data_IF_576480293422
#
_entry.id   IF_576480293422
#
_cell.length_a   1.000
_cell.length_b   1.000
_cell.length_c   1.000
_cell.angle_alpha   90.00
_cell.angle_beta   90.00
_cell.angle_gamma   90.00
#
_symmetry.space_group_name_H-M   'P 1'
#
loop_
_entity.id
_entity.type
_entity.pdbx_description
1 polymer ?
#
# COMPACT_ATOMS: atom_id res chain seq x y z
N UNK A 1 -13.08 -16.85 -17.06
CA UNK A 1 -14.51 -17.34 -16.23
C UNK A 1 -15.07 -16.26 -16.32
N UNK A 2 -16.71 -16.07 -16.93
CA UNK A 2 -17.63 -14.67 -16.93
C UNK A 2 -17.92 -14.59 -15.83
N UNK A 3 -18.18 -13.65 -15.32
CA UNK A 3 -19.22 -12.98 -13.99
C UNK A 3 -19.50 -11.99 -14.21
N UNK A 4 -21.11 -12.31 -13.62
CA UNK A 4 -21.79 -10.92 -13.90
C UNK A 4 -22.33 -10.46 -12.33
N UNK A 5 -21.51 -8.80 -12.43
CA UNK A 5 -21.74 -8.40 -10.90
C UNK A 5 -22.87 -7.53 -11.16
N UNK A 6 -23.87 -7.37 -10.02
CA UNK A 6 -24.86 -5.85 -9.79
C UNK A 6 -24.16 -5.75 -8.66
N UNK A 7 -24.39 -4.11 -9.04
CA UNK A 7 -23.91 -2.98 -8.22
C UNK A 7 -25.41 -2.08 -8.04
N UNK A 8 -25.20 -1.39 -6.75
CA UNK A 8 -26.15 -0.26 -6.70
C UNK A 8 -25.62 0.72 -7.45
N UNK A 9 -26.41 1.94 -8.06
CA UNK A 9 -26.53 3.06 -8.72
C UNK A 9 -25.32 3.96 -8.48
N UNK A 10 -25.34 4.40 -6.81
CA UNK A 10 -24.09 4.87 -6.58
C UNK A 10 -22.39 4.15 -6.48
N UNK A 11 -22.43 3.15 -6.04
CA UNK A 11 -21.04 2.48 -6.60
C UNK A 11 -20.87 1.99 -8.25
N UNK A 12 -21.57 2.07 -8.71
CA UNK A 12 -21.68 1.91 -10.28
C UNK A 12 -21.28 3.39 -10.76
N UNK A 13 -21.51 4.23 -10.47
CA UNK A 13 -21.26 5.80 -10.62
C UNK A 13 -19.62 6.21 -10.08
N UNK A 14 -19.40 5.58 -8.93
CA UNK A 14 -18.01 6.14 -8.31
C UNK A 14 -17.46 5.04 -9.17
N UNK A 15 -17.46 3.79 -9.34
CA UNK A 15 -16.44 3.07 -9.70
C UNK A 15 -16.29 3.47 -11.48
N UNK A 16 -17.53 4.21 -12.42
CA UNK A 16 -17.05 4.93 -13.72
C UNK A 16 -16.45 5.57 -13.72
N UNK A 17 -16.38 6.45 -12.22
CA UNK A 17 -16.20 8.25 -12.26
C UNK A 17 -14.16 7.91 -12.05
N UNK A 18 -14.47 6.81 -11.30
CA UNK A 18 -12.62 6.10 -11.13
C UNK A 18 -12.00 6.19 -11.76
N UNK A 19 -12.52 5.04 -12.87
CA UNK A 19 -12.27 4.03 -14.07
C UNK A 19 -11.83 5.44 -14.86
N UNK A 20 -12.61 6.35 -15.52
CA UNK A 20 -12.36 7.79 -16.31
C UNK A 20 -10.99 8.35 -16.08
N UNK A 21 -11.13 8.66 -14.35
CA UNK A 21 -9.86 9.39 -14.04
C UNK A 21 -8.41 9.05 -14.12
N UNK A 22 -8.66 7.61 -13.96
CA UNK A 22 -7.34 7.02 -14.88
C UNK A 22 -7.17 6.22 -15.95
N UNK A 23 -8.36 6.89 -17.00
CA UNK A 23 -8.34 6.66 -18.23
C UNK A 23 -8.20 4.49 -18.49
N UNK A 24 -9.24 3.73 -17.72
CA UNK A 24 -9.26 2.54 -17.67
C UNK A 24 -11.03 2.17 -17.88
N UNK A 25 -11.18 1.44 -18.64
CA UNK A 25 -12.38 0.84 -18.63
C UNK A 25 -12.90 0.26 -17.14
N UNK A 26 -14.35 0.20 -17.50
CA UNK A 26 -15.00 0.01 -15.89
C UNK A 26 -14.21 -1.49 -15.83
N UNK A 27 -14.64 -2.70 -16.45
CA UNK A 27 -14.13 -3.70 -16.74
C UNK A 27 -12.59 -3.84 -15.59
N UNK A 28 -11.56 -3.17 -16.59
CA UNK A 28 -10.23 -3.15 -16.40
C UNK A 28 -10.30 -2.45 -14.90
N UNK A 29 -10.98 -1.32 -14.37
CA UNK A 29 -10.68 -0.88 -12.95
C UNK A 29 -11.41 -1.87 -12.05
N UNK A 30 -12.81 -2.86 -12.28
CA UNK A 30 -12.99 -4.05 -11.82
C UNK A 30 -12.26 -4.69 -11.13
N UNK A 31 -11.41 -5.07 -11.94
CA UNK A 31 -10.76 -6.55 -12.16
C UNK A 31 -9.36 -5.47 -11.53
N UNK A 32 -8.83 -4.90 -11.45
CA UNK A 32 -8.03 -3.99 -10.73
C UNK A 32 -8.57 -4.17 -8.70
N UNK A 33 -9.27 -3.46 -9.29
CA UNK A 33 -9.87 -3.28 -7.49
C UNK A 33 -10.04 -4.99 -6.96
N UNK A 34 -10.65 -6.04 -8.10
CA UNK A 34 -10.81 -7.02 -6.94
C UNK A 34 -9.68 -8.17 -6.95
N UNK A 35 -8.08 -7.38 -7.81
CA UNK A 35 -6.93 -8.37 -7.72
C UNK A 35 -6.46 -7.75 -6.71
N UNK A 36 -6.82 -6.32 -5.88
CA UNK A 36 -6.16 -5.38 -4.83
C UNK A 36 -6.79 -5.84 -3.41
N UNK A 37 -8.70 -6.45 -3.89
CA UNK A 37 -9.15 -6.47 -2.56
C UNK A 37 -8.72 -8.22 -2.51
N UNK A 38 -8.37 -8.92 -3.07
CA UNK A 38 -7.62 -10.31 -2.92
C UNK A 38 -6.55 -10.14 -2.45
N UNK A 39 -5.58 -9.63 -3.33
CA UNK A 39 -3.73 -9.48 -2.26
C UNK A 39 -4.16 -8.84 -0.85
N UNK A 40 -4.79 -7.82 -0.67
CA UNK A 40 -5.03 -7.63 0.53
C UNK A 40 -6.18 -8.22 1.48
N UNK A 41 -7.25 -9.14 0.66
CA UNK A 41 -8.23 -9.92 1.96
C UNK A 41 -7.88 -10.94 3.11
N UNK A 42 -6.84 -11.01 3.03
CA UNK A 42 -6.43 -11.57 4.23
C UNK A 42 -5.63 -11.09 5.20
N UNK A 43 -6.03 -9.33 5.15
CA UNK A 43 -5.56 -8.25 5.61
C UNK A 43 -5.98 -8.25 7.54
N UNK A 44 -7.61 -8.97 7.85
CA UNK A 44 -7.99 -8.26 8.87
C UNK A 44 -7.05 -8.66 10.36
N UNK A 45 -6.12 -9.34 10.19
CA UNK A 45 -5.39 -9.47 11.07
C UNK A 45 -4.19 -8.30 10.87
N UNK A 46 -3.45 -7.83 9.89
CA UNK A 46 -2.61 -6.72 10.21
C UNK A 46 -3.23 -5.42 10.38
N UNK A 47 -4.53 -5.44 9.93
CA UNK A 47 -4.83 -4.13 10.24
C UNK A 47 -5.24 -3.99 11.59
N UNK A 48 -5.84 -5.14 12.17
CA UNK A 48 -5.77 -4.91 13.94
C UNK A 48 -4.46 -4.82 14.50
N UNK A 49 -3.42 -5.27 13.92
CA UNK A 49 -2.28 -5.49 14.63
C UNK A 49 -1.80 -4.02 14.28
N UNK A 50 -1.88 -3.52 13.18
CA UNK A 50 -1.58 -1.87 12.72
C UNK A 50 -2.28 -0.82 13.76
N UNK A 51 -3.32 -1.33 13.92
CA UNK A 51 -4.18 -0.22 14.63
C UNK A 51 -3.74 -0.51 16.63
N UNK A 52 -3.61 -1.78 16.83
CA UNK A 52 -2.41 -1.99 18.15
C UNK A 52 -0.73 -1.51 18.29
N UNK A 53 -0.61 -1.23 16.80
CA UNK A 53 0.85 -0.90 17.34
C UNK A 53 0.56 0.83 17.05
N UNK A 54 -0.04 1.34 16.19
CA UNK A 54 -0.41 2.65 16.33
C UNK A 54 -0.48 3.06 18.29
N UNK A 55 -1.53 2.22 18.55
CA UNK A 55 -1.84 2.88 20.30
C UNK A 55 -0.95 2.86 20.90
N UNK A 56 0.01 1.77 21.21
CA UNK A 56 1.42 1.38 21.87
C UNK A 56 2.68 2.55 21.23
N UNK A 57 2.29 3.09 19.66
CA UNK A 57 3.32 4.49 19.43
C UNK A 57 2.78 5.68 20.30
N UNK A 58 1.63 5.35 20.16
CA UNK A 58 1.22 7.03 20.97
C UNK A 58 0.94 6.43 22.51
N UNK A 59 0.92 4.99 23.45
CA UNK A 59 1.23 5.51 25.20
C UNK A 59 2.63 5.33 25.16
N UNK A 60 3.86 5.19 24.14
CA UNK A 60 5.04 5.50 24.33
C UNK A 60 5.26 7.25 24.13
N UNK A 61 4.65 7.89 24.28
CA UNK A 61 4.81 9.67 24.37
C UNK A 61 4.47 9.92 25.38
N UNK A 62 3.31 9.30 25.98
CA UNK A 62 2.37 10.07 27.23
C UNK A 62 2.55 9.48 28.32
N UNK A 63 1.81 8.30 28.73
CA UNK A 63 1.96 7.39 29.75
C UNK A 63 3.57 6.78 29.82
N UNK A 64 4.28 6.60 28.71
CA UNK A 64 5.56 6.05 28.36
C UNK A 64 5.03 3.82 28.27
N UNK A 65 5.34 2.93 28.47
CA UNK A 65 5.37 1.51 28.08
C UNK A 65 5.86 0.70 29.16
N UNK A 66 5.15 -0.20 29.29
CA UNK A 66 5.46 -0.98 30.61
C UNK A 66 6.30 -1.74 29.38
N UNK A 67 7.01 -2.94 30.18
CA UNK A 67 8.26 -3.62 29.54
C UNK A 67 7.66 -4.67 28.49
N UNK A 68 6.50 -5.26 28.95
CA UNK A 68 5.76 -6.46 28.36
C UNK A 68 5.01 -5.52 26.80
N UNK A 69 4.46 -4.33 27.31
CA UNK A 69 3.79 -3.46 25.42
C UNK A 69 5.20 -2.93 24.65
N UNK A 70 6.43 -2.72 25.71
CA UNK A 70 7.39 -2.28 24.55
C UNK A 70 8.29 -3.85 23.84
N UNK A 71 8.00 -5.17 24.44
CA UNK A 71 8.34 -5.51 23.60
C UNK A 71 6.79 -6.11 22.24
N UNK A 72 5.95 -5.92 22.66
CA UNK A 72 4.93 -6.19 21.85
C UNK A 72 5.09 -5.27 20.56
N UNK A 73 5.46 -3.96 21.36
CA UNK A 73 5.47 -2.63 20.18
C UNK A 73 6.73 -3.43 19.06
N UNK A 74 7.41 -4.08 19.32
CA UNK A 74 8.95 -4.41 18.87
C UNK A 74 8.64 -5.88 18.10
N UNK A 75 7.75 -6.36 18.52
CA UNK A 75 7.70 -7.72 17.69
C UNK A 75 6.55 -6.97 16.34
N UNK A 76 5.67 -6.17 17.01
CA UNK A 76 4.67 -5.65 15.75
C UNK A 76 5.28 -4.56 14.29
N UNK A 77 6.70 -3.76 15.19
CA UNK A 77 7.30 -2.98 14.18
C UNK A 77 8.24 -4.09 13.29
N UNK A 78 8.70 -5.42 14.03
CA UNK A 78 9.37 -6.75 12.80
C UNK A 78 8.53 -6.77 12.29
N UNK A 79 7.20 -7.22 12.27
CA UNK A 79 6.00 -7.77 11.19
C UNK A 79 5.78 -6.27 10.27
N UNK A 80 5.61 -5.34 10.81
CA UNK A 80 5.23 -3.90 9.79
C UNK A 80 6.24 -3.99 8.58
N UNK A 81 7.48 -4.39 9.09
CA UNK A 81 8.63 -4.38 8.50
C UNK A 81 8.99 -5.28 7.42
N UNK A 82 8.23 -6.56 7.55
CA UNK A 82 8.41 -7.54 6.83
C UNK A 82 6.98 -7.69 5.51
N UNK A 83 5.86 -7.09 6.35
CA UNK A 83 5.23 -6.68 5.36
C UNK A 83 5.39 -5.19 3.91
N UNK A 84 6.25 -4.39 4.61
CA UNK A 84 6.03 -3.09 3.89
C UNK A 84 7.80 -3.39 3.03
N UNK A 85 8.95 -4.47 2.98
CA UNK A 85 9.84 -4.55 2.35
C UNK A 85 9.21 -4.72 0.62
N UNK A 86 8.53 -5.24 0.52
CA UNK A 86 8.01 -5.58 -1.08
C UNK A 86 8.29 -4.15 -1.58
N UNK A 87 7.31 -3.45 -0.95
CA UNK A 87 7.10 -2.37 -1.44
C UNK A 87 8.29 -1.24 -1.13
N UNK A 88 8.96 -1.74 -0.26
CA UNK A 88 10.19 -0.41 -0.20
C UNK A 88 11.07 -1.11 -1.52
N UNK A 89 11.25 -2.43 -1.53
CA UNK A 89 12.26 -2.60 -2.60
C UNK A 89 11.81 -1.86 -3.81
N UNK A 90 10.66 -1.74 -4.40
CA UNK A 90 9.87 -1.26 -5.40
C UNK A 90 10.47 0.14 -5.85
N UNK A 91 9.97 0.39 -4.57
CA UNK A 91 10.43 1.86 -4.41
C UNK A 91 11.55 2.78 -4.76
N UNK A 92 12.96 1.34 -4.14
CA UNK A 92 13.73 2.01 -4.44
C UNK A 92 14.63 1.62 -5.51
N UNK A 93 14.02 0.51 -6.61
CA UNK A 93 14.12 0.24 -7.91
C UNK A 93 13.46 1.71 -8.20
N UNK A 94 12.43 1.84 -8.41
CA UNK A 94 12.32 3.30 -9.21
C UNK A 94 12.52 4.86 -8.52
N UNK A 95 13.15 4.51 -7.84
CA UNK A 95 14.40 5.63 -6.94
C UNK A 95 15.83 5.52 -8.21
N UNK A 96 16.19 4.16 -8.07
CA UNK A 96 16.91 3.88 -9.04
C UNK A 96 17.16 3.89 -10.29
N UNK A 97 15.98 3.63 -11.41
CA UNK A 97 15.70 4.01 -12.20
C UNK A 97 15.38 5.62 -12.85
N UNK A 98 14.97 6.18 -11.56
CA UNK A 98 15.18 8.00 -11.71
C UNK A 98 16.35 8.34 -11.94
N UNK A 99 17.48 8.04 -10.65
CA UNK A 99 18.88 8.60 -10.91
C UNK A 99 19.36 8.16 -12.06
N UNK A 100 19.46 7.35 -12.54
CA UNK A 100 20.03 6.40 -13.67
C UNK A 100 19.44 7.25 -15.20
N UNK A 101 18.37 7.95 -14.92
CA UNK A 101 17.77 9.03 -15.84
C UNK A 101 18.18 10.18 -15.72
N UNK A 102 18.01 10.79 -14.77
CA UNK A 102 18.86 12.54 -14.55
C UNK A 102 20.34 11.96 -14.70
N UNK A 103 20.93 10.80 -14.77
CA UNK A 103 22.77 11.07 -14.75
C UNK A 103 22.74 10.96 -16.28
N UNK A 104 22.13 10.49 -17.12
CA UNK A 104 22.12 10.57 -18.81
C UNK A 104 21.44 11.60 -19.03
N UNK A 105 21.05 12.67 -18.49
CA UNK A 105 20.34 13.73 -18.86
C UNK A 105 21.57 14.67 -18.70
N UNK A 106 22.05 14.41 -17.49
CA UNK A 106 23.23 16.00 -17.25
C UNK A 106 25.03 15.23 -17.47
N UNK A 107 25.01 14.05 -18.15
CA UNK A 107 25.90 13.69 -19.33
C UNK A 107 25.73 14.16 -20.73
N UNK A 108 26.14 15.33 -20.62
CA UNK A 108 26.17 16.08 -22.44
C UNK A 108 26.86 15.47 -23.17
N UNK A 109 26.82 14.58 -24.28
CA UNK A 109 27.76 14.62 -25.63
C UNK A 109 28.89 15.21 -25.52
N UNK A 110 29.94 14.65 -24.68
CA UNK A 110 31.19 15.26 -25.01
C UNK A 110 32.05 15.08 -26.14
N UNK A 111 32.04 16.32 -27.07
CA UNK A 111 32.01 15.76 -28.53
C UNK A 111 33.51 15.28 -28.61
#
# INVERSE_FOLDING_TARGET
MVITLTLDDHLATQLQARATAQRLSVEAMTLQLLAEAIAHGDTTPWETLHQRRIALLQQQYTPGLTPAEANELAQLQEQADQQLAPLDQRLLEHVTALHQQAQRLVEPSQP
#
